data_IF_416594967880
#
_entry.id   IF_416594967880
#
_cell.length_a   1.000
_cell.length_b   1.000
_cell.length_c   1.000
_cell.angle_alpha   90.00
_cell.angle_beta   90.00
_cell.angle_gamma   90.00
#
_symmetry.space_group_name_H-M   'P 1'
#
loop_
_entity.id
_entity.type
_entity.pdbx_description
1 polymer ?
#
# COMPACT_ATOMS: atom_id res chain seq x y z
N UNK A 1 -7.64 -18.16 -39.23
CA UNK A 1 -8.98 -18.97 -38.26
C UNK A 1 -9.35 -18.23 -36.70
N UNK A 2 -9.95 -18.36 -36.35
CA UNK A 2 -10.74 -18.12 -34.76
C UNK A 2 -10.10 -18.80 -33.79
N UNK A 3 -9.71 -20.38 -33.98
CA UNK A 3 -9.02 -21.58 -33.21
C UNK A 3 -7.76 -21.46 -33.14
N UNK A 4 -7.21 -20.44 -33.66
CA UNK A 4 -5.65 -20.78 -34.60
C UNK A 4 -4.98 -21.81 -33.17
N UNK A 5 -4.64 -20.26 -31.72
CA UNK A 5 -4.27 -20.38 -30.52
C UNK A 5 -4.89 -21.34 -29.40
N UNK A 6 -6.19 -21.74 -29.71
CA UNK A 6 -6.84 -22.55 -28.90
C UNK A 6 -6.00 -23.71 -28.35
N UNK A 7 -5.86 -24.06 -26.70
CA UNK A 7 -4.80 -24.92 -26.44
C UNK A 7 -5.10 -26.33 -26.69
N UNK A 8 -3.60 -27.20 -27.22
CA UNK A 8 -4.52 -28.70 -27.77
C UNK A 8 -3.43 -29.49 -27.51
N UNK A 9 -3.75 -30.40 -26.69
CA UNK A 9 -2.76 -31.35 -26.63
C UNK A 9 -2.09 -32.02 -26.92
N UNK A 10 -0.31 -31.60 -27.37
CA UNK A 10 0.47 -32.35 -28.26
C UNK A 10 0.66 -34.15 -27.93
N UNK A 11 0.63 -34.40 -29.17
CA UNK A 11 1.15 -36.08 -28.84
C UNK A 11 2.28 -36.62 -29.39
N UNK A 12 3.09 -35.23 -29.42
CA UNK A 12 4.94 -35.51 -29.25
C UNK A 12 5.55 -34.60 -28.63
N UNK A 13 6.89 -34.56 -28.51
CA UNK A 13 7.94 -33.35 -28.15
C UNK A 13 8.36 -32.41 -29.22
N UNK A 14 7.91 -31.53 -29.14
CA UNK A 14 8.08 -29.78 -29.69
C UNK A 14 9.44 -29.72 -30.39
N UNK A 15 9.81 -29.67 -31.16
CA UNK A 15 11.15 -29.47 -31.73
C UNK A 15 11.37 -27.83 -32.49
N UNK A 16 12.32 -27.45 -31.29
CA UNK A 16 12.89 -25.56 -31.89
C UNK A 16 14.02 -25.75 -31.11
N UNK A 17 15.02 -25.62 -31.92
CA UNK A 17 16.55 -25.12 -31.74
C UNK A 17 16.87 -23.82 -31.13
N UNK A 18 17.63 -24.50 -29.88
CA UNK A 18 18.17 -22.98 -29.20
C UNK A 18 18.26 -21.56 -29.86
N UNK A 19 18.73 -21.51 -31.22
CA UNK A 19 19.06 -20.60 -31.80
C UNK A 19 17.28 -19.81 -31.86
N UNK A 20 16.51 -20.38 -32.30
CA UNK A 20 15.08 -20.04 -32.72
C UNK A 20 14.03 -19.66 -31.22
N UNK A 21 14.42 -20.25 -30.48
CA UNK A 21 14.34 -20.11 -28.99
C UNK A 21 15.34 -18.40 -28.39
N UNK A 22 16.19 -18.38 -28.71
CA UNK A 22 16.92 -16.93 -28.24
C UNK A 22 16.53 -15.77 -29.35
N UNK A 23 15.73 -15.93 -30.29
CA UNK A 23 15.07 -14.96 -30.95
C UNK A 23 13.90 -14.66 -30.92
N UNK A 24 13.00 -16.01 -30.44
CA UNK A 24 11.76 -15.79 -30.30
C UNK A 24 11.56 -15.07 -28.50
N UNK A 25 12.78 -15.40 -27.38
CA UNK A 25 12.62 -14.95 -26.26
C UNK A 25 12.39 -13.48 -25.86
N UNK A 26 12.47 -12.40 -27.43
CA UNK A 26 13.28 -10.99 -27.14
C UNK A 26 11.46 -10.96 -27.14
N UNK A 27 10.50 -11.58 -28.35
CA UNK A 27 9.44 -10.92 -28.49
C UNK A 27 8.56 -11.06 -27.49
N UNK A 28 8.78 -11.53 -26.38
CA UNK A 28 7.83 -12.05 -25.18
C UNK A 28 8.48 -12.03 -23.70
N UNK A 29 9.22 -10.82 -24.12
CA UNK A 29 9.93 -10.12 -22.65
C UNK A 29 9.35 -8.79 -21.87
N UNK A 30 9.02 -9.18 -20.67
CA UNK A 30 8.48 -8.43 -19.79
C UNK A 30 8.76 -7.80 -18.25
N UNK A 31 9.54 -8.27 -18.01
CA UNK A 31 10.73 -7.64 -16.76
C UNK A 31 12.12 -7.11 -17.86
N UNK A 32 13.12 -6.18 -17.07
CA UNK A 32 13.95 -5.63 -17.95
C UNK A 32 14.78 -6.49 -17.76
N UNK A 33 15.82 -6.03 -19.48
CA UNK A 33 16.83 -6.93 -19.60
C UNK A 33 17.87 -7.06 -19.11
N UNK A 34 18.39 -7.79 -18.28
CA UNK A 34 19.77 -7.84 -17.90
C UNK A 34 20.70 -7.30 -18.52
N UNK A 35 20.72 -7.64 -20.30
CA UNK A 35 21.53 -6.88 -20.80
C UNK A 35 21.21 -5.72 -21.57
N UNK A 36 20.82 -5.52 -20.83
CA UNK A 36 20.55 -3.54 -21.81
C UNK A 36 20.89 -2.57 -20.85
N UNK A 37 22.33 -2.10 -21.12
CA UNK A 37 22.91 -1.60 -20.56
C UNK A 37 22.76 0.20 -20.54
N UNK A 38 21.62 0.82 -21.59
CA UNK A 38 21.02 2.25 -21.47
C UNK A 38 19.91 2.38 -20.37
N UNK A 39 19.43 3.51 -19.97
CA UNK A 39 18.71 4.27 -18.99
C UNK A 39 17.55 4.09 -20.05
N UNK A 40 16.56 3.96 -19.94
CA UNK A 40 15.53 4.82 -20.72
C UNK A 40 15.30 6.36 -20.41
N UNK A 41 14.92 7.16 -21.54
CA UNK A 41 14.84 8.23 -20.84
C UNK A 41 14.05 9.17 -19.98
N UNK A 42 13.76 9.62 -19.18
CA UNK A 42 13.06 9.92 -17.95
C UNK A 42 13.06 10.93 -17.91
N UNK A 43 13.76 11.89 -18.79
CA UNK A 43 13.81 13.76 -18.31
C UNK A 43 12.46 13.86 -18.61
N UNK A 44 11.70 15.11 -17.60
CA UNK A 44 10.31 15.03 -17.38
C UNK A 44 9.42 14.43 -17.04
N UNK A 45 9.64 13.08 -16.78
CA UNK A 45 8.61 11.98 -16.35
C UNK A 45 8.51 12.29 -15.03
N UNK A 46 7.20 12.06 -14.25
CA UNK A 46 6.73 11.92 -12.97
C UNK A 46 5.85 11.04 -12.69
N UNK A 47 5.78 10.13 -13.89
CA UNK A 47 5.17 9.33 -13.15
C UNK A 47 5.70 8.08 -11.77
N UNK A 48 4.33 7.83 -11.62
CA UNK A 48 4.06 6.95 -9.97
C UNK A 48 5.09 5.46 -10.62
N UNK A 49 6.43 5.58 -10.03
CA UNK A 49 7.36 4.54 -10.26
C UNK A 49 7.31 3.36 -8.66
N UNK A 50 6.56 3.43 -8.22
CA UNK A 50 6.70 3.02 -6.62
C UNK A 50 6.19 1.27 -6.89
N UNK A 51 6.38 0.56 -6.67
CA UNK A 51 6.38 -0.98 -6.76
C UNK A 51 5.56 -1.19 -5.52
N UNK A 52 4.79 -0.73 -4.68
CA UNK A 52 4.23 -1.06 -4.25
C UNK A 52 2.74 -0.14 -4.08
N UNK A 53 2.73 0.39 -5.25
CA UNK A 53 1.28 0.85 -5.53
C UNK A 53 0.25 -0.42 -5.63
N UNK A 54 -0.86 -0.32 -5.39
CA UNK A 54 -1.85 -1.26 -5.86
C UNK A 54 -3.25 -0.87 -6.25
N UNK A 55 -3.77 -1.25 -6.76
CA UNK A 55 -5.54 -0.72 -7.82
C UNK A 55 -5.90 -2.07 -6.74
N UNK A 56 -7.39 -1.79 -6.46
CA UNK A 56 -8.22 -2.38 -6.54
C UNK A 56 -8.11 -4.00 -6.08
N UNK A 57 -7.97 -4.32 -7.46
CA UNK A 57 -7.76 -6.27 -7.62
C UNK A 57 -6.56 -6.58 -6.44
N UNK A 58 -5.52 -5.82 -6.99
CA UNK A 58 -4.06 -6.51 -6.22
C UNK A 58 -4.11 -6.61 -4.89
N UNK A 59 -5.02 -4.62 -4.17
CA UNK A 59 -5.19 -4.60 -2.51
C UNK A 59 -6.05 -6.19 -1.80
N UNK A 60 -7.04 -6.32 -3.06
CA UNK A 60 -7.81 -7.61 -2.30
C UNK A 60 -6.94 -8.86 -2.41
N UNK A 61 -6.69 -9.12 -3.06
CA UNK A 61 -5.56 -10.11 -3.41
C UNK A 61 -5.08 -9.88 -1.98
N UNK A 62 -4.01 -8.90 -2.00
CA UNK A 62 -2.95 -8.76 -1.03
C UNK A 62 -3.60 -8.98 0.66
N UNK A 63 -4.45 -8.28 0.99
CA UNK A 63 -5.22 -8.27 1.98
C UNK A 63 -5.95 -9.22 2.28
N UNK A 64 -6.67 -10.21 1.66
CA UNK A 64 -6.66 -11.56 1.69
C UNK A 64 -5.81 -12.25 1.71
N UNK A 65 -4.40 -12.21 1.55
CA UNK A 65 -3.15 -13.04 1.88
C UNK A 65 -3.00 -13.02 2.81
N UNK A 66 -3.01 -11.86 3.64
CA UNK A 66 -2.93 -11.17 5.05
C UNK A 66 -3.10 -12.28 6.06
N UNK A 67 -2.57 -12.72 7.03
CA UNK A 67 -2.71 -13.70 7.89
C UNK A 67 -3.79 -13.23 9.27
N UNK A 68 -3.64 -11.85 9.49
CA UNK A 68 -4.50 -11.12 10.65
C UNK A 68 -4.05 -11.47 11.83
N UNK A 69 -2.41 -11.25 11.89
CA UNK A 69 -2.17 -11.72 13.37
C UNK A 69 -2.35 -11.09 15.06
N UNK A 70 -3.07 -12.11 15.43
CA UNK A 70 -3.00 -11.48 17.27
C UNK A 70 -1.32 -11.17 17.49
N UNK A 71 -1.66 -9.94 18.06
CA UNK A 71 -0.51 -9.21 18.75
C UNK A 71 0.49 -8.73 18.06
N UNK A 72 0.11 -8.03 16.36
CA UNK A 72 0.69 -8.11 15.43
C UNK A 72 2.07 -7.82 15.29
N UNK A 73 3.46 -8.21 15.11
CA UNK A 73 4.67 -7.79 15.15
C UNK A 73 4.79 -6.83 14.34
N UNK A 74 3.75 -6.66 13.03
CA UNK A 74 4.28 -5.20 11.99
C UNK A 74 3.66 -4.29 12.84
N UNK A 75 2.63 -4.38 13.80
CA UNK A 75 2.13 -3.17 14.87
C UNK A 75 3.08 -2.91 15.53
N UNK A 76 3.74 -3.65 16.26
CA UNK A 76 5.02 -3.16 17.41
C UNK A 76 6.28 -2.53 16.71
N UNK A 77 6.15 -2.54 15.43
CA UNK A 77 7.52 -2.28 14.45
C UNK A 77 6.95 -0.85 13.67
N UNK A 78 5.66 -0.55 13.77
CA UNK A 78 5.24 0.75 13.41
C UNK A 78 5.16 1.61 14.49
N UNK A 79 6.42 3.17 13.66
CA UNK A 79 6.19 4.29 14.66
C UNK A 79 5.12 5.00 15.55
N UNK A 80 3.58 4.68 14.37
CA UNK A 80 2.61 5.46 14.96
C UNK A 80 1.63 4.07 15.85
N UNK A 81 2.08 2.89 15.78
CA UNK A 81 1.44 1.88 16.61
C UNK A 81 -0.02 1.33 15.39
N UNK A 82 -0.42 1.76 14.33
CA UNK A 82 -1.31 1.61 13.69
C UNK A 82 -1.76 0.07 14.10
N UNK A 83 -3.06 0.15 13.93
CA UNK A 83 -3.83 -1.55 13.99
C UNK A 83 -3.67 -2.01 12.79
N UNK A 84 -2.95 -2.56 12.30
CA UNK A 84 -2.75 -3.29 10.70
C UNK A 84 -3.35 -4.37 10.45
N UNK A 85 -3.64 -5.44 11.55
CA UNK A 85 -4.37 -6.32 11.58
C UNK A 85 -5.79 -5.73 11.12
N UNK A 86 -6.67 -4.75 11.91
CA UNK A 86 -7.62 -4.05 11.86
C UNK A 86 -7.93 -3.52 10.51
N UNK A 87 -7.54 -2.70 9.79
CA UNK A 87 -7.03 -1.84 8.65
C UNK A 87 -7.12 -2.71 7.52
N UNK A 88 -6.07 -3.70 7.56
CA UNK A 88 -5.87 -5.00 6.54
C UNK A 88 -7.53 -5.49 6.55
N UNK A 89 -7.87 -6.04 7.83
CA UNK A 89 -9.10 -6.99 7.95
C UNK A 89 -10.24 -5.79 6.95
N UNK A 90 -10.36 -4.99 7.52
CA UNK A 90 -11.75 -4.17 6.76
C UNK A 90 -11.15 -3.95 5.02
N UNK A 91 -9.80 -3.74 4.91
CA UNK A 91 -9.62 -3.70 2.78
C UNK A 91 -9.96 -5.46 2.12
N UNK A 92 -9.81 -6.45 3.05
CA UNK A 92 -10.25 -7.51 2.73
C UNK A 92 -12.02 -7.74 2.72
N UNK A 93 -12.82 -7.12 3.18
CA UNK A 93 -13.81 -7.19 3.40
C UNK A 93 -14.59 -5.83 2.52
N UNK A 94 -14.11 -4.85 2.14
CA UNK A 94 -14.30 -3.90 0.95
C UNK A 94 -14.70 -2.80 1.76
N UNK A 95 -14.29 -2.76 3.52
CA UNK A 95 -14.39 -1.69 3.99
C UNK A 95 -13.36 -0.59 4.36
N UNK A 96 -13.04 -0.07 3.04
CA UNK A 96 -11.77 1.06 2.34
C UNK A 96 -12.49 2.25 3.65
N UNK A 97 -13.88 2.62 3.94
CA UNK A 97 -13.79 3.64 5.18
C UNK A 97 -12.89 3.38 6.24
N UNK A 98 -13.51 2.17 6.66
CA UNK A 98 -13.12 1.36 8.13
C UNK A 98 -12.15 1.21 8.23
N UNK A 99 -11.32 0.94 7.14
CA UNK A 99 -9.70 0.80 6.47
C UNK A 99 -8.90 2.21 7.10
N UNK A 100 -9.38 3.04 6.24
CA UNK A 100 -8.99 4.62 6.08
C UNK A 100 -9.17 4.94 7.79
N UNK A 101 -10.19 5.25 8.16
CA UNK A 101 -10.75 5.81 9.39
C UNK A 101 -9.92 5.16 10.82
N UNK A 102 -9.39 3.59 10.40
CA UNK A 102 -8.55 2.77 11.11
C UNK A 102 -6.83 3.66 11.27
N UNK A 103 -6.30 3.89 9.96
CA UNK A 103 -5.15 4.64 9.26
C UNK A 103 -5.16 5.96 10.05
N UNK A 104 -6.32 7.06 9.77
CA UNK A 104 -5.98 8.23 10.69
C UNK A 104 -6.32 8.31 11.82
N UNK A 105 -6.57 7.24 12.77
CA UNK A 105 -7.02 7.20 14.01
C UNK A 105 -5.67 7.14 14.96
N UNK A 106 -4.31 7.00 14.23
CA UNK A 106 -3.19 6.48 14.76
C UNK A 106 -2.08 7.60 13.96
N UNK A 107 -2.50 7.91 12.53
CA UNK A 107 -1.49 8.59 11.79
C UNK A 107 -2.19 9.61 10.70
N UNK A 108 -2.24 11.04 11.56
CA UNK A 108 -3.04 11.79 10.32
C UNK A 108 -2.05 11.76 9.29
N UNK A 109 -1.49 11.69 8.57
CA UNK A 109 -0.72 11.60 7.63
C UNK A 109 -0.56 10.49 6.85
N UNK A 110 -1.65 9.27 7.18
CA UNK A 110 -1.49 8.08 6.59
C UNK A 110 -1.61 7.99 5.05
N UNK A 111 -2.24 8.34 4.08
CA UNK A 111 -1.99 8.20 2.80
C UNK A 111 -0.60 8.74 2.49
N UNK A 112 0.06 10.05 3.00
CA UNK A 112 1.62 10.32 2.59
C UNK A 112 2.60 9.02 3.63
N UNK A 113 2.44 8.55 4.16
CA UNK A 113 3.12 7.46 5.01
C UNK A 113 3.16 5.93 4.44
N UNK A 114 1.74 5.68 3.69
CA UNK A 114 1.14 4.46 3.01
C UNK A 114 2.43 4.53 1.68
N UNK A 115 2.49 5.83 1.10
CA UNK A 115 3.66 5.83 -0.17
C UNK A 115 4.77 6.51 0.24
N UNK A 116 5.29 6.33 0.96
CA UNK A 116 6.90 6.61 1.34
C UNK A 116 7.68 5.99 2.63
N UNK A 117 7.01 5.33 3.69
CA UNK A 117 7.58 4.83 4.85
C UNK A 117 8.58 3.74 4.12
N UNK A 118 9.87 3.72 4.63
CA UNK A 118 10.93 2.75 4.70
C UNK A 118 10.30 1.27 5.07
N UNK A 119 9.16 0.44 4.67
CA UNK A 119 8.61 -0.72 5.33
C UNK A 119 9.30 -1.62 5.65
N UNK A 120 10.49 -1.93 5.40
CA UNK A 120 11.22 -3.17 4.98
C UNK A 120 11.76 -3.15 6.64
N UNK A 121 12.59 -1.84 6.81
CA UNK A 121 12.91 -1.09 8.31
C UNK A 121 12.05 -1.41 9.59
N UNK A 122 10.76 -1.01 9.15
CA UNK A 122 9.62 -1.08 9.74
C UNK A 122 8.39 -2.42 9.60
N UNK A 123 7.33 -1.60 9.71
CA UNK A 123 6.19 -2.62 9.63
C UNK A 123 6.58 -3.76 9.16
N UNK A 124 6.88 -4.02 7.85
CA UNK A 124 7.28 -5.00 6.75
C UNK A 124 8.30 -5.82 6.96
N UNK A 125 9.31 -5.42 8.16
CA UNK A 125 10.10 -6.26 8.61
C UNK A 125 10.10 -6.82 9.64
N UNK A 126 9.33 -6.68 10.66
CA UNK A 126 8.48 -7.78 11.63
C UNK A 126 7.40 -8.80 11.21
N UNK A 127 6.98 -8.42 9.75
CA UNK A 127 5.95 -9.47 9.15
C UNK A 127 6.35 -10.82 9.24
N UNK A 128 4.84 -11.71 9.98
CA UNK A 128 5.31 -13.14 10.10
C UNK A 128 5.65 -13.79 9.09
N UNK A 129 4.97 -13.40 7.42
CA UNK A 129 4.53 -13.76 6.09
C UNK A 129 6.01 -13.89 5.68
N UNK A 130 7.25 -13.16 6.57
CA UNK A 130 8.57 -13.16 5.78
C UNK A 130 9.08 -14.89 5.69
N UNK A 131 8.63 -15.25 6.80
CA UNK A 131 8.68 -16.69 7.05
C UNK A 131 7.91 -17.47 6.05
N UNK A 132 7.52 -17.19 4.64
CA UNK A 132 6.99 -18.22 4.03
C UNK A 132 7.81 -17.75 2.45
N UNK A 133 7.63 -18.60 1.23
CA UNK A 133 8.59 -18.28 0.10
C UNK A 133 7.85 -17.19 -0.39
N UNK A 134 6.38 -16.68 -0.04
CA UNK A 134 5.74 -15.78 -1.52
C UNK A 134 6.20 -14.47 -0.05
N UNK A 135 6.54 -14.38 0.97
CA UNK A 135 7.53 -13.25 1.40
C UNK A 135 5.96 -12.44 2.29
N UNK A 136 6.84 -11.34 3.21
CA UNK A 136 5.85 -10.38 4.11
C UNK A 136 4.94 -9.85 2.98
N UNK A 137 3.89 -8.98 3.83
CA UNK A 137 3.01 -8.21 3.42
C UNK A 137 3.39 -6.96 2.63
N UNK A 138 2.77 -6.45 1.25
CA UNK A 138 2.65 -5.05 1.09
C UNK A 138 1.67 -4.16 2.21
N UNK A 139 2.19 -3.75 3.21
CA UNK A 139 1.73 -3.35 4.10
C UNK A 139 1.07 -1.66 3.89
N UNK A 140 2.62 -1.18 3.21
CA UNK A 140 2.37 0.40 2.54
C UNK A 140 1.33 0.48 1.33
N UNK A 141 1.09 -0.03 0.67
CA UNK A 141 0.39 -0.31 -0.57
C UNK A 141 -1.15 -0.13 -0.34
N UNK A 142 -1.26 -1.31 0.81
CA UNK A 142 -2.76 -1.57 1.22
C UNK A 142 -3.06 -0.35 1.56
N UNK A 143 -1.97 0.04 2.69
CA UNK A 143 -2.31 1.54 3.36
C UNK A 143 -2.55 2.79 2.78
N UNK A 144 -2.12 3.01 1.34
CA UNK A 144 -1.77 3.59 0.35
C UNK A 144 -3.37 3.56 -0.43
N UNK A 145 -3.81 2.44 -0.37
CA UNK A 145 -5.18 1.99 -1.21
C UNK A 145 -6.22 2.54 -0.90
N UNK A 146 -6.45 2.30 0.75
CA UNK A 146 -7.39 2.32 1.43
C UNK A 146 -7.33 4.29 1.35
N UNK A 147 -6.49 4.51 1.57
CA UNK A 147 -6.41 5.91 1.93
C UNK A 147 -6.45 6.62 0.66
N UNK A 148 -6.49 6.49 -0.52
CA UNK A 148 -6.67 6.81 -1.79
C UNK A 148 -7.88 7.01 -1.82
N UNK A 149 -8.52 5.59 -1.90
CA UNK A 149 -10.07 5.45 -1.78
C UNK A 149 -11.09 6.83 -1.12
N UNK A 150 -10.45 6.97 0.14
CA UNK A 150 -11.48 7.74 1.33
C UNK A 150 -10.96 8.95 0.91
N UNK A 151 -10.01 9.59 0.19
CA UNK A 151 -9.70 10.68 -0.78
C UNK A 151 -10.69 10.86 -1.96
N UNK A 152 -10.66 10.02 -2.42
CA UNK A 152 -12.04 9.92 -3.19
C UNK A 152 -13.55 10.06 -3.02
N UNK A 153 -13.52 9.64 -1.92
CA UNK A 153 -14.75 9.42 -1.39
C UNK A 153 -15.35 11.12 -0.70
N UNK A 154 -14.22 11.99 -0.83
CA UNK A 154 -14.16 13.53 -0.31
C UNK A 154 -14.97 14.07 1.13
N UNK A 155 -14.68 12.96 1.82
CA UNK A 155 -15.68 13.08 3.51
C UNK A 155 -14.68 13.72 4.16
N UNK A 156 -15.16 14.83 5.04
CA UNK A 156 -14.69 16.13 5.72
C UNK A 156 -14.05 14.92 7.59
N UNK A 157 -12.62 15.26 7.84
CA UNK A 157 -12.46 14.76 8.96
C UNK A 157 -13.90 16.16 10.09
N UNK A 158 -14.61 15.86 11.03
CA UNK A 158 -15.40 16.23 11.99
C UNK A 158 -14.56 16.34 13.11
N UNK A 159 -15.36 17.06 14.12
CA UNK A 159 -14.92 17.57 15.71
C UNK A 159 -15.62 16.19 15.76
N UNK A 160 -14.49 15.38 17.22
CA UNK A 160 -15.35 14.40 17.90
C UNK A 160 -16.71 14.83 18.25
N UNK A 161 -17.39 13.82 17.99
CA UNK A 161 -19.02 13.80 18.26
C UNK A 161 -19.26 13.36 20.18
N UNK A 162 -18.62 13.22 20.66
CA UNK A 162 -18.65 12.63 22.01
C UNK A 162 -18.20 13.79 23.00
N UNK A 163 -17.21 15.21 22.22
CA UNK A 163 -17.01 16.34 22.85
C UNK A 163 -18.33 17.45 23.08
N UNK A 164 -18.53 17.82 24.77
CA UNK A 164 -19.34 19.23 24.24
C UNK A 164 -18.96 20.22 23.45
N UNK A 165 -20.43 21.27 23.13
CA UNK A 165 -20.57 22.14 22.54
C UNK A 165 -18.96 23.28 22.44
N UNK A 166 -18.66 23.51 21.79
CA UNK A 166 -17.67 24.29 21.27
C UNK A 166 -17.79 25.46 22.65
N UNK A 167 -19.04 26.09 23.14
CA UNK A 167 -19.44 26.85 23.85
C UNK A 167 -19.56 26.52 25.17
N UNK A 168 -19.44 25.10 25.73
CA UNK A 168 -19.48 24.55 26.85
C UNK A 168 -17.94 23.79 26.95
N UNK A 169 -17.01 23.63 26.19
CA UNK A 169 -16.10 23.60 26.73
C UNK A 169 -14.80 24.25 27.63
N UNK A 170 -14.27 23.40 28.68
CA UNK A 170 -13.10 24.26 29.69
C UNK A 170 -12.46 25.34 29.38
N UNK A 171 -11.93 26.69 29.91
CA UNK A 171 -11.54 27.71 29.54
C UNK A 171 -10.17 27.01 28.91
N UNK A 172 -9.47 26.44 29.64
CA UNK A 172 -8.50 25.70 29.34
C UNK A 172 -8.20 25.45 27.82
N UNK A 173 -8.93 24.93 27.46
CA UNK A 173 -9.41 24.55 26.12
C UNK A 173 -9.30 25.76 24.92
N UNK A 174 -8.98 27.03 25.68
CA UNK A 174 -9.03 28.22 24.76
C UNK A 174 -7.96 28.28 24.85
N UNK A 175 -6.67 27.75 25.51
CA UNK A 175 -5.49 28.84 25.36
C UNK A 175 -4.77 28.36 24.48
N UNK A 176 -4.37 29.89 24.13
CA UNK A 176 -3.52 30.50 22.13
C UNK A 176 -2.69 28.87 22.23
N UNK A 177 -2.27 28.33 21.43
CA UNK A 177 -1.19 27.57 21.03
C UNK A 177 -0.55 28.31 19.86
N UNK A 178 0.85 28.19 19.65
CA UNK A 178 2.13 28.05 18.57
C UNK A 178 2.65 26.85 18.17
N UNK A 179 2.65 26.88 16.61
CA UNK A 179 3.60 26.07 16.20
C UNK A 179 4.37 26.48 15.55
N UNK A 180 5.73 26.15 15.47
CA UNK A 180 6.86 26.45 14.42
C UNK A 180 6.96 25.44 13.48
N UNK A 181 6.82 26.05 11.96
CA UNK A 181 7.26 25.07 10.70
C UNK A 181 5.47 24.28 10.23
N UNK A 182 5.48 23.78 9.34
CA UNK A 182 4.57 23.50 8.85
C UNK A 182 4.14 21.93 8.18
N UNK A 183 5.61 20.89 8.89
CA UNK A 183 5.98 19.92 8.66
C UNK A 183 5.14 18.82 8.72
N UNK A 184 5.48 17.75 8.92
CA UNK A 184 4.77 16.34 9.43
C UNK A 184 4.51 16.51 10.85
N UNK A 185 5.25 16.84 11.55
CA UNK A 185 5.55 16.86 12.82
C UNK A 185 4.23 17.61 13.68
N UNK A 186 4.60 19.21 13.20
CA UNK A 186 3.73 19.80 13.71
C UNK A 186 2.12 19.76 13.02
N UNK A 187 1.87 19.30 12.00
CA UNK A 187 0.47 18.90 11.40
C UNK A 187 0.15 18.16 12.35
N UNK A 188 1.08 16.38 12.58
CA UNK A 188 0.58 15.54 13.32
C UNK A 188 -0.01 16.59 14.79
N UNK A 189 0.71 16.89 15.95
CA UNK A 189 0.60 17.52 16.66
C UNK A 189 -0.61 18.72 16.85
N UNK A 190 -1.08 19.04 16.25
CA UNK A 190 -1.90 20.19 15.45
C UNK A 190 -3.85 19.42 15.23
N UNK A 191 -3.41 18.19 14.95
CA UNK A 191 -4.55 17.27 14.39
C UNK A 191 -5.07 16.67 15.36
#
# INVERSE_FOLDING_TARGET
SILALNPRTQTHATLRSTSAKKVDKKHWKRNPDKNCTKCEKLENNFDDIKHTTLGERGALREAMRCLKCADAPCQKSCPTNLDIKSFITSIANKNYYGAAKMIFSDNPLGLTCGMVCPTSDLCVGGCNLYATEEGPINIGGLQQFATEVFKAMNITQIRNPSLPPPEEMPEAYSAKIALFGAGPASISCAS
#
